data_IF_572229083048
#
_entry.id   IF_572229083048
#
_cell.length_a   1.000
_cell.length_b   1.000
_cell.length_c   1.000
_cell.angle_alpha   90.00
_cell.angle_beta   90.00
_cell.angle_gamma   90.00
#
_symmetry.space_group_name_H-M   'P 1'
#
loop_
_entity.id
_entity.type
_entity.pdbx_description
1 polymer ?
#
# COMPACT_ATOMS: atom_id res chain seq x y z
N UNK A 1 3.07 6.88 -14.02
CA UNK A 1 4.00 8.53 -13.82
C UNK A 1 5.12 7.86 -15.48
N UNK A 2 5.94 7.08 -14.77
CA UNK A 2 7.12 7.03 -15.52
C UNK A 2 6.85 6.59 -16.82
N UNK A 3 6.24 5.43 -17.44
CA UNK A 3 5.68 4.98 -18.58
C UNK A 3 4.77 6.05 -19.50
N UNK A 4 4.88 7.44 -18.81
CA UNK A 4 3.66 8.13 -19.65
C UNK A 4 4.68 9.16 -19.98
N UNK A 5 6.07 9.50 -18.82
CA UNK A 5 7.07 10.08 -19.74
C UNK A 5 8.46 9.85 -19.47
N UNK A 6 8.94 8.91 -19.71
CA UNK A 6 10.36 8.12 -19.53
C UNK A 6 11.12 8.50 -19.89
N UNK A 7 11.60 8.93 -20.49
CA UNK A 7 12.85 10.80 -21.26
C UNK A 7 13.04 11.66 -20.10
N UNK A 8 11.96 12.33 -19.78
CA UNK A 8 12.07 13.31 -18.61
C UNK A 8 12.48 12.68 -17.66
N UNK A 9 11.63 11.08 -16.69
CA UNK A 9 11.76 10.90 -15.42
C UNK A 9 13.49 10.07 -15.71
N UNK A 10 13.75 9.64 -16.64
CA UNK A 10 15.55 9.41 -17.03
C UNK A 10 16.11 10.26 -16.50
N UNK A 11 15.81 11.41 -17.24
CA UNK A 11 16.37 12.76 -17.25
C UNK A 11 16.76 13.29 -15.68
N UNK A 12 15.48 13.33 -14.37
CA UNK A 12 15.27 13.35 -13.72
C UNK A 12 16.28 12.17 -12.75
N UNK A 13 16.08 11.31 -12.42
CA UNK A 13 16.89 10.40 -12.12
C UNK A 13 18.70 10.55 -12.12
N UNK A 14 18.88 10.83 -13.40
CA UNK A 14 20.10 10.63 -13.61
C UNK A 14 21.06 12.26 -12.69
N UNK A 15 20.29 12.47 -12.36
CA UNK A 15 20.61 14.70 -11.19
C UNK A 15 20.11 14.33 -9.60
N UNK A 16 19.56 13.13 -9.58
CA UNK A 16 19.38 12.94 -8.02
C UNK A 16 20.55 12.06 -7.41
N UNK A 17 20.85 12.53 -6.04
CA UNK A 17 21.74 11.88 -5.23
C UNK A 17 21.70 10.92 -4.25
N UNK A 18 20.08 11.23 -3.84
CA UNK A 18 19.59 10.07 -2.41
C UNK A 18 18.26 9.92 -3.50
N UNK A 19 17.82 8.32 -3.59
CA UNK A 19 16.66 7.70 -4.16
C UNK A 19 16.43 7.23 -2.95
N UNK A 20 14.87 7.45 -2.36
CA UNK A 20 14.45 6.87 -0.89
C UNK A 20 13.60 5.75 -1.71
N UNK A 21 13.10 4.49 -1.25
CA UNK A 21 12.31 3.28 -2.28
C UNK A 21 11.74 3.03 -0.50
N UNK A 22 9.88 3.21 -0.92
CA UNK A 22 9.45 3.05 0.26
C UNK A 22 8.33 1.67 -0.51
N UNK A 23 8.10 0.98 0.58
CA UNK A 23 6.91 -0.54 0.46
C UNK A 23 6.94 -1.38 -0.78
N UNK A 24 8.45 -1.58 -0.74
CA UNK A 24 9.00 -2.33 -1.86
C UNK A 24 10.28 -3.10 -1.26
N UNK A 25 10.84 -4.17 -1.15
CA UNK A 25 11.89 -5.28 -1.29
C UNK A 25 12.66 -5.87 -1.85
N UNK A 26 12.10 -4.83 -3.56
CA UNK A 26 13.16 -5.20 -4.59
C UNK A 26 12.04 -4.49 -5.87
N UNK A 27 13.89 -4.09 -6.77
CA UNK A 27 13.55 -3.32 -7.83
C UNK A 27 12.41 -3.75 -8.84
N UNK A 28 12.51 -4.95 -9.03
CA UNK A 28 11.63 -5.67 -9.78
C UNK A 28 10.65 -5.49 -9.69
N UNK A 29 9.91 -4.89 -8.66
CA UNK A 29 8.48 -4.81 -8.61
C UNK A 29 8.21 -3.16 -9.52
N UNK A 30 9.44 -2.23 -9.42
CA UNK A 30 9.20 -1.00 -10.04
C UNK A 30 8.94 -1.47 -11.88
N UNK A 31 9.19 -2.43 -12.35
CA UNK A 31 9.34 -2.38 -13.64
C UNK A 31 10.44 -1.92 -14.53
N UNK A 32 10.06 -1.13 -15.31
CA UNK A 32 11.45 -0.11 -16.39
C UNK A 32 12.15 0.75 -15.35
N UNK A 33 11.23 1.04 -14.56
CA UNK A 33 11.42 2.31 -13.56
C UNK A 33 12.82 1.68 -12.67
N UNK A 34 12.89 0.69 -12.28
CA UNK A 34 13.85 -0.14 -11.28
C UNK A 34 15.06 -0.52 -12.52
N UNK A 35 15.39 -1.02 -13.19
CA UNK A 35 16.34 -0.86 -14.54
C UNK A 35 17.15 0.57 -13.89
N UNK A 36 16.60 1.92 -14.04
CA UNK A 36 17.10 3.07 -13.80
C UNK A 36 17.56 3.57 -12.33
N UNK A 37 17.45 2.34 -11.91
CA UNK A 37 18.03 2.53 -10.04
C UNK A 37 19.36 1.92 -10.03
N UNK A 38 20.48 2.31 -9.59
CA UNK A 38 21.74 1.92 -9.41
C UNK A 38 22.78 2.44 -8.47
N UNK A 39 22.80 1.49 -7.42
CA UNK A 39 23.67 1.81 -6.17
C UNK A 39 25.14 2.26 -6.50
N UNK A 40 25.41 2.15 -7.40
CA UNK A 40 26.93 3.07 -8.03
C UNK A 40 26.62 4.24 -8.66
N UNK A 41 25.44 4.57 -8.39
CA UNK A 41 25.61 6.10 -9.49
C UNK A 41 25.10 6.86 -8.38
N UNK A 42 23.81 5.89 -7.58
CA UNK A 42 22.67 6.90 -6.24
C UNK A 42 22.89 5.84 -5.05
N UNK A 43 22.56 6.91 -4.18
CA UNK A 43 22.82 6.40 -2.55
C UNK A 43 21.30 5.83 -2.64
N UNK A 44 20.93 4.90 -2.02
CA UNK A 44 19.82 4.58 -1.65
C UNK A 44 19.37 4.13 -0.89
N UNK A 45 18.24 4.21 -0.34
CA UNK A 45 17.61 3.79 0.98
C UNK A 45 16.37 3.38 0.53
N UNK A 46 16.25 2.08 1.00
CA UNK A 46 14.93 1.15 0.82
C UNK A 46 14.53 1.64 3.02
N UNK A 47 13.18 1.54 2.71
CA UNK A 47 12.56 1.30 3.82
C UNK A 47 11.31 0.43 3.54
N UNK A 48 11.31 -0.55 3.96
CA UNK A 48 10.00 -1.47 3.73
C UNK A 48 9.80 -2.02 5.25
N UNK A 49 8.32 -3.64 4.80
CA UNK A 49 7.90 -3.82 5.86
C UNK A 49 7.88 -5.41 5.50
N UNK A 50 8.22 -5.68 4.58
CA UNK A 50 8.19 -7.13 3.20
C UNK A 50 9.47 -7.95 3.59
N UNK A 51 8.95 -9.13 3.60
CA UNK A 51 9.70 -10.46 3.95
C UNK A 51 10.89 -10.46 2.80
N UNK A 52 12.15 -10.88 2.98
CA UNK A 52 13.15 -11.06 2.23
C UNK A 52 13.80 -10.31 0.97
N UNK A 53 14.05 -8.90 1.60
CA UNK A 53 14.26 -8.03 1.28
C UNK A 53 15.59 -8.35 0.35
N UNK A 54 15.74 -8.19 -0.86
CA UNK A 54 16.77 -8.12 -2.23
C UNK A 54 17.97 -7.11 -1.27
N UNK A 55 19.41 -7.45 -2.39
CA UNK A 55 20.20 -6.53 -1.28
C UNK A 55 20.83 -5.41 -2.82
N UNK A 56 20.12 -4.56 -2.99
CA UNK A 56 20.46 -3.29 -3.92
C UNK A 56 20.54 -1.76 -3.13
N UNK A 57 20.14 -1.88 -2.09
CA UNK A 57 20.59 -0.03 -1.12
C UNK A 57 21.25 -0.20 -0.43
N UNK A 58 21.90 1.20 -0.12
CA UNK A 58 23.48 0.75 0.62
C UNK A 58 22.64 1.41 1.85
N UNK A 59 21.72 1.31 1.91
CA UNK A 59 21.21 1.78 3.63
C UNK A 59 19.59 1.06 3.40
N UNK A 60 19.00 -0.25 4.81
CA UNK A 60 18.33 -0.62 4.38
C UNK A 60 17.26 -0.14 5.41
N UNK A 61 16.34 -0.07 5.40
CA UNK A 61 15.29 -0.36 6.47
C UNK A 61 14.56 -1.30 6.21
N UNK A 62 14.78 -2.24 6.72
CA UNK A 62 13.58 -3.70 6.68
C UNK A 62 13.41 -4.38 7.59
N UNK A 63 12.08 -4.39 8.14
CA UNK A 63 11.68 -4.74 9.31
C UNK A 63 9.52 -4.98 9.33
N UNK A 64 9.48 -7.04 9.15
CA UNK A 64 8.56 -7.13 8.63
C UNK A 64 8.05 -7.76 9.78
N UNK A 65 7.78 -6.74 11.18
CA UNK A 65 7.40 -7.48 12.17
C UNK A 65 6.46 -5.98 12.34
N UNK A 66 6.49 -4.91 11.72
CA UNK A 66 6.24 -3.50 11.69
C UNK A 66 4.94 -3.20 11.21
N UNK A 67 3.91 -3.03 11.35
CA UNK A 67 2.26 -2.87 10.66
C UNK A 67 2.05 -2.40 9.39
N UNK A 68 3.14 -1.70 8.75
CA UNK A 68 3.41 -0.76 7.59
C UNK A 68 4.49 -0.34 7.28
N UNK A 69 4.62 0.36 6.20
CA UNK A 69 6.21 1.18 5.84
C UNK A 69 5.48 2.65 5.89
N UNK A 70 4.35 3.02 6.50
CA UNK A 70 4.19 4.06 6.91
C UNK A 70 4.65 4.58 8.56
N UNK A 71 4.18 3.54 9.64
CA UNK A 71 4.61 3.45 10.70
C UNK A 71 6.05 3.46 11.12
N UNK A 72 6.98 2.83 10.04
CA UNK A 72 8.06 2.60 10.05
C UNK A 72 8.82 4.37 9.45
N UNK A 73 8.74 4.46 8.74
CA UNK A 73 8.70 6.19 8.16
C UNK A 73 8.74 7.35 9.61
N UNK A 74 6.74 7.31 9.87
CA UNK A 74 7.11 7.67 11.08
C UNK A 74 8.43 7.62 12.48
N UNK A 75 8.71 6.28 12.56
CA UNK A 75 9.57 6.02 13.39
C UNK A 75 11.05 6.91 13.04
N UNK A 76 11.60 6.83 12.30
CA UNK A 76 12.39 7.56 11.11
C UNK A 76 12.38 8.76 11.18
N UNK A 77 11.40 9.39 11.11
CA UNK A 77 11.31 11.00 11.60
C UNK A 77 11.05 11.53 12.28
N UNK A 78 10.68 10.37 13.70
CA UNK A 78 10.78 10.63 15.46
C UNK A 78 12.41 10.65 15.59
N UNK A 79 13.40 9.91 14.75
CA UNK A 79 14.65 9.20 15.28
C UNK A 79 15.47 10.74 14.41
N UNK A 80 15.45 11.91 13.27
CA UNK A 80 16.03 12.06 12.78
C UNK A 80 16.00 13.77 12.88
N UNK A 81 14.70 14.02 13.05
CA UNK A 81 14.06 15.63 12.91
C UNK A 81 12.76 15.94 14.14
N UNK A 82 12.52 17.41 14.28
CA UNK A 82 11.96 17.80 15.29
C UNK A 82 10.17 17.15 14.58
N UNK A 83 9.83 16.47 15.71
CA UNK A 83 8.70 15.81 15.58
C UNK A 83 7.32 17.40 15.04
N UNK A 84 7.77 18.72 15.40
CA UNK A 84 7.24 19.90 14.89
C UNK A 84 6.44 20.04 13.11
N UNK A 85 7.83 19.23 13.12
CA UNK A 85 7.64 19.38 11.28
C UNK A 85 6.56 18.49 11.01
N UNK A 86 6.30 17.36 11.36
CA UNK A 86 5.11 16.89 10.92
C UNK A 86 3.62 17.30 11.31
N UNK A 87 3.94 18.01 9.83
CA UNK A 87 2.05 18.75 10.08
C UNK A 87 1.03 17.89 9.60
N UNK A 88 -0.58 19.01 9.14
CA UNK A 88 -1.45 17.73 9.05
C UNK A 88 -1.18 16.95 7.54
N UNK A 89 -0.76 17.61 6.78
CA UNK A 89 -0.64 16.68 5.31
C UNK A 89 0.18 15.77 5.42
N UNK A 90 1.17 15.50 6.09
CA UNK A 90 1.81 14.65 6.37
C UNK A 90 1.59 13.55 7.19
N UNK A 91 0.84 13.64 8.39
CA UNK A 91 0.14 12.94 9.57
C UNK A 91 -1.29 12.22 8.54
N UNK A 92 -1.85 13.31 7.04
CA UNK A 92 -2.54 12.55 6.44
C UNK A 92 -2.51 11.37 5.90
N UNK A 93 -1.19 11.91 4.72
CA UNK A 93 -0.50 10.54 4.25
C UNK A 93 -0.08 9.45 5.32
N UNK A 94 0.65 9.75 6.35
CA UNK A 94 1.17 8.53 7.18
C UNK A 94 0.13 7.87 8.36
N UNK A 95 -0.87 8.33 8.36
CA UNK A 95 -2.27 7.55 8.91
C UNK A 95 -3.19 7.33 7.74
N UNK A 96 -3.12 7.45 6.26
CA UNK A 96 -3.50 6.84 5.45
C UNK A 96 -2.85 5.61 5.01
N UNK A 97 -1.80 5.57 5.52
CA UNK A 97 -0.89 4.25 4.92
C UNK A 97 -0.79 3.29 5.64
N UNK A 98 -1.03 3.32 7.22
CA UNK A 98 -0.98 3.04 8.36
C UNK A 98 -2.78 1.95 8.06
N UNK A 99 -3.75 3.12 8.03
CA UNK A 99 -4.83 2.39 8.40
C UNK A 99 -5.08 1.21 6.67
N UNK A 100 -4.43 1.66 5.50
CA UNK A 100 -4.57 0.90 4.48
C UNK A 100 -3.87 -0.12 4.67
N UNK A 101 -2.45 -0.27 5.70
CA UNK A 101 -1.78 -1.67 5.50
C UNK A 101 -2.18 -2.71 6.32
N UNK A 102 -3.33 -2.14 7.22
CA UNK A 102 -3.56 -2.61 8.64
C UNK A 102 -5.06 -3.21 8.78
N UNK A 103 -5.70 -3.00 7.32
CA UNK A 103 -6.92 -3.31 7.12
C UNK A 103 -8.36 -2.19 8.42
N UNK A 104 -7.79 -1.15 8.53
CA UNK A 104 -8.65 -0.35 9.42
C UNK A 104 -7.65 -0.45 10.64
N UNK A 105 -6.70 -1.25 10.97
CA UNK A 105 -6.09 -1.58 12.37
C UNK A 105 -6.55 -2.74 12.44
N UNK A 106 -7.27 -3.52 12.02
CA UNK A 106 -7.31 -5.02 12.35
C UNK A 106 -6.41 -6.17 12.49
N UNK A 107 -5.69 -5.95 11.73
CA UNK A 107 -4.64 -6.93 11.57
C UNK A 107 -3.14 -7.16 12.81
N UNK A 108 -2.65 -8.23 12.94
CA UNK A 108 -1.89 -8.50 13.94
C UNK A 108 -0.80 -8.11 14.39
N UNK A 109 -0.42 -7.44 13.43
CA UNK A 109 0.50 -6.60 14.02
C UNK A 109 0.41 -4.94 14.15
N UNK A 110 -1.12 -4.92 14.76
CA UNK A 110 -1.04 -3.75 15.01
C UNK A 110 -0.74 -3.59 16.57
N UNK A 111 0.12 -2.52 17.44
CA UNK A 111 0.05 -2.68 18.77
C UNK A 111 -0.37 -1.42 19.20
N UNK A 112 -0.02 -1.46 20.80
CA UNK A 112 0.10 0.06 21.95
C UNK A 112 1.22 1.01 21.22
N UNK A 113 1.87 0.35 20.43
CA UNK A 113 2.71 1.75 19.66
C UNK A 113 2.49 2.66 18.30
N UNK A 114 1.46 1.23 17.37
CA UNK A 114 0.86 1.85 16.74
C UNK A 114 -0.14 2.82 16.65
N UNK A 115 -1.15 2.45 18.09
CA UNK A 115 -1.90 3.40 18.61
C UNK A 115 -1.78 4.60 19.19
N UNK A 116 -0.61 5.00 19.44
CA UNK A 116 -0.07 6.02 20.03
C UNK A 116 0.22 6.93 18.97
N UNK A 117 1.30 6.06 17.88
CA UNK A 117 1.25 6.72 17.00
C UNK A 117 0.07 7.70 15.92
N UNK A 118 -0.98 6.59 15.78
CA UNK A 118 -2.45 6.71 15.69
C UNK A 118 -3.21 8.29 16.19
N UNK A 119 -2.86 8.46 17.53
CA UNK A 119 -3.33 9.77 18.68
C UNK A 119 -2.20 10.77 18.15
N UNK A 120 -1.06 10.54 18.33
CA UNK A 120 -0.24 11.72 18.10
C UNK A 120 -0.55 12.72 16.67
N UNK A 121 -0.86 11.54 15.49
CA UNK A 121 -1.15 11.89 14.09
C UNK A 121 -2.43 12.48 14.11
N UNK A 122 -3.54 12.00 14.91
CA UNK A 122 -5.08 13.00 14.59
C UNK A 122 -4.49 14.33 15.61
N UNK A 123 -3.72 14.28 16.47
CA UNK A 123 -3.78 15.62 17.69
C UNK A 123 -3.12 17.02 16.29
N UNK A 124 -2.20 16.45 15.71
CA UNK A 124 -2.85 17.13 13.99
C UNK A 124 -3.46 17.82 13.21
N UNK A 125 -4.65 17.39 13.94
CA UNK A 125 -6.36 17.89 13.53
C UNK A 125 -6.39 17.27 11.67
N UNK A 126 -6.02 15.97 11.68
CA UNK A 126 -6.16 14.89 10.49
C UNK A 126 -8.23 15.01 10.36
N UNK A 127 -8.80 14.62 9.02
CA UNK A 127 -10.00 14.06 9.21
C UNK A 127 -10.39 13.03 9.27
N UNK A 128 -9.74 11.81 9.86
CA UNK A 128 -9.64 10.56 10.12
C UNK A 128 -11.36 9.53 9.15
N UNK A 129 -12.01 10.67 9.64
CA UNK A 129 -13.04 9.98 9.29
C UNK A 129 -13.02 10.03 8.15
N UNK A 130 -13.07 11.16 7.63
CA UNK A 130 -13.09 11.61 5.23
C UNK A 130 -11.90 10.78 5.10
N UNK A 131 -11.22 10.65 5.85
CA UNK A 131 -9.71 9.78 5.30
C UNK A 131 -10.44 7.64 4.93
N UNK A 132 -11.05 7.77 6.06
CA UNK A 132 -11.84 6.34 5.75
C UNK A 132 -13.14 6.31 5.05
N UNK A 133 -13.94 7.18 5.15
CA UNK A 133 -15.00 7.31 3.86
C UNK A 133 -14.50 7.48 2.45
N UNK A 134 -13.38 8.00 1.99
CA UNK A 134 -13.25 8.41 0.95
C UNK A 134 -12.66 6.80 0.66
N UNK A 135 -11.92 5.91 1.20
CA UNK A 135 -11.21 4.80 0.59
C UNK A 135 -11.95 3.52 1.48
N UNK A 136 -13.09 3.66 1.93
CA UNK A 136 -13.92 2.16 2.28
C UNK A 136 -14.82 2.33 1.82
N UNK A 137 -15.88 3.68 1.95
CA UNK A 137 -16.73 4.12 2.03
C UNK A 137 -17.42 4.81 0.29
N UNK A 138 -16.13 4.91 -0.32
CA UNK A 138 -16.50 5.57 -1.45
C UNK A 138 -16.92 4.61 -2.61
N UNK A 139 -17.74 4.07 -1.99
CA UNK A 139 -17.68 2.88 -3.71
C UNK A 139 -18.87 3.21 -4.90
N UNK A 140 -18.16 3.03 -6.14
CA UNK A 140 -19.06 3.46 -6.90
C UNK A 140 -20.46 2.22 -7.56
N UNK A 141 -21.08 2.86 -7.92
CA UNK A 141 -22.27 1.96 -8.33
C UNK A 141 -21.46 0.72 -9.72
N UNK A 142 -20.38 0.84 -9.98
CA UNK A 142 -19.76 -0.56 -10.74
C UNK A 142 -18.89 -1.40 -10.18
N UNK A 143 -18.50 -0.70 -9.14
CA UNK A 143 -17.57 -1.65 -7.84
C UNK A 143 -18.53 -2.59 -7.26
N UNK A 144 -19.84 -1.86 -6.90
CA UNK A 144 -20.86 -2.53 -6.16
C UNK A 144 -21.51 -3.70 -6.94
N UNK A 145 -21.77 -3.33 -8.12
CA UNK A 145 -21.95 -4.26 -9.21
C UNK A 145 -21.37 -5.83 -9.37
N UNK A 146 -19.79 -4.89 -9.93
CA UNK A 146 -18.95 -6.29 -9.58
C UNK A 146 -18.59 -7.47 -8.54
N UNK A 147 -18.78 -6.61 -7.27
CA UNK A 147 -18.78 -7.57 -6.02
C UNK A 147 -19.99 -8.42 -5.96
N UNK A 148 -21.11 -8.04 -6.38
CA UNK A 148 -22.23 -8.60 -6.74
C UNK A 148 -22.33 -10.01 -7.40
N UNK A 149 -22.10 -9.57 -8.21
CA UNK A 149 -21.22 -10.46 -9.17
C UNK A 149 -20.27 -11.68 -8.92
N UNK A 150 -19.20 -11.36 -8.20
CA UNK A 150 -18.10 -11.91 -7.93
C UNK A 150 -18.59 -12.22 -6.51
N UNK A 151 -19.22 -12.40 -5.85
CA UNK A 151 -20.35 -13.25 -4.73
C UNK A 151 -20.76 -14.18 -5.30
N UNK A 152 -21.49 -13.91 -6.33
CA UNK A 152 -22.34 -14.79 -6.96
C UNK A 152 -21.98 -16.21 -7.61
N UNK A 153 -20.33 -16.22 -8.04
CA UNK A 153 -19.89 -16.84 -8.37
C UNK A 153 -19.28 -17.63 -7.74
N UNK A 154 -19.12 -17.28 -6.67
CA UNK A 154 -18.12 -17.96 -5.54
C UNK A 154 -18.07 -19.68 -5.45
N UNK A 155 -17.30 -20.27 -5.67
CA UNK A 155 -17.32 -21.56 -5.73
C UNK A 155 -16.15 -22.04 -4.51
N UNK A 156 -16.25 -23.03 -3.62
CA UNK A 156 -15.73 -23.74 -2.82
C UNK A 156 -15.40 -24.87 -2.89
N UNK A 157 -13.70 -25.61 -3.50
CA UNK A 157 -12.92 -26.81 -3.65
C UNK A 157 -12.67 -27.19 -2.11
N UNK A 158 -13.55 -28.05 -1.67
CA UNK A 158 -13.16 -28.38 0.28
C UNK A 158 -11.65 -29.08 0.31
N UNK A 159 -11.59 -29.94 -0.91
CA UNK A 159 -10.78 -31.04 -1.48
C UNK A 159 -9.01 -30.08 -1.08
N UNK A 160 -8.81 -29.51 -1.66
CA UNK A 160 -8.18 -28.57 -1.93
C UNK A 160 -7.81 -26.65 -1.20
N UNK A 161 -8.78 -27.19 -0.20
CA UNK A 161 -9.08 -25.87 0.96
C UNK A 161 -8.80 -24.23 -0.22
N UNK A 162 -9.38 -24.31 -0.88
CA UNK A 162 -9.66 -23.30 -1.85
C UNK A 162 -11.02 -22.80 -2.39
N UNK A 163 -11.01 -21.21 -2.25
CA UNK A 163 -12.45 -20.67 -2.82
C UNK A 163 -11.77 -19.84 -4.59
N UNK A 164 -12.89 -19.83 -5.09
CA UNK A 164 -12.53 -19.40 -6.06
C UNK A 164 -13.68 -18.00 -6.32
N UNK A 165 -13.94 -16.90 -7.16
CA UNK A 165 -14.61 -16.59 -8.23
C UNK A 165 -14.15 -16.34 -9.60
N UNK A 166 -15.26 -16.02 -10.22
CA UNK A 166 -14.97 -15.95 -11.66
C UNK A 166 -16.17 -14.65 -12.66
N UNK A 167 -15.25 -13.82 -13.15
CA UNK A 167 -15.98 -12.80 -13.53
C UNK A 167 -15.73 -12.78 -14.97
N UNK A 168 -16.56 -12.97 -16.37
CA UNK A 168 -16.12 -12.24 -17.59
C UNK A 168 -16.00 -11.10 -17.99
N UNK A 169 -15.30 -11.27 -19.14
CA UNK A 169 -15.61 -9.80 -19.84
C UNK A 169 -16.29 -9.18 -19.87
N UNK A 170 -17.06 -9.46 -20.53
CA UNK A 170 -18.74 -8.75 -20.74
C UNK A 170 -19.56 -8.61 -19.53
N UNK A 171 -19.29 -9.07 -18.26
CA UNK A 171 -19.84 -9.06 -17.12
C UNK A 171 -19.38 -7.57 -16.58
N UNK A 172 -17.80 -7.36 -16.92
CA UNK A 172 -16.85 -6.49 -16.10
C UNK A 172 -17.59 -5.31 -17.36
N UNK A 173 -17.38 -5.56 -18.25
CA UNK A 173 -17.82 -4.04 -19.37
C UNK A 173 -19.55 -3.80 -18.76
N UNK A 174 -20.14 -4.58 -19.01
CA UNK A 174 -21.90 -3.97 -18.46
C UNK A 174 -21.93 -3.49 -17.42
N UNK A 175 -21.19 -3.66 -16.64
CA UNK A 175 -20.97 -3.24 -14.64
C UNK A 175 -20.22 -1.62 -14.87
N UNK A 176 -19.67 -1.54 -16.28
CA UNK A 176 -19.01 -0.16 -16.44
C UNK A 176 -17.56 -0.21 -15.46
N UNK A 177 -17.08 -1.48 -15.59
CA UNK A 177 -15.43 -1.39 -15.11
C UNK A 177 -14.73 -0.38 -15.28
N UNK A 178 -14.46 -0.12 -14.24
CA UNK A 178 -13.10 0.94 -14.68
C UNK A 178 -11.53 0.47 -13.57
N UNK A 179 -10.58 0.33 -13.65
CA UNK A 179 -9.21 0.16 -13.35
C UNK A 179 -9.48 0.15 -11.32
N UNK A 180 -9.25 -0.54 -10.96
CA UNK A 180 -9.11 -0.24 -9.22
C UNK A 180 -10.70 -1.42 -9.09
N UNK A 181 -11.88 -1.27 -10.14
CA UNK A 181 -13.21 -1.91 -9.11
C UNK A 181 -13.33 -3.65 -8.84
N UNK A 182 -12.21 -3.95 -8.65
CA UNK A 182 -11.76 -5.39 -8.41
C UNK A 182 -10.88 -5.42 -7.41
N UNK A 183 -10.59 -4.49 -6.23
CA UNK A 183 -9.62 -4.56 -5.86
C UNK A 183 -10.49 -5.21 -4.22
N UNK A 184 -10.03 -5.78 -3.51
CA UNK A 184 -10.31 -6.23 -2.49
C UNK A 184 -11.39 -7.80 -2.30
N UNK A 185 -11.94 -7.81 -3.76
CA UNK A 185 -12.57 -9.20 -3.86
C UNK A 185 -11.71 -10.53 -3.41
N UNK A 186 -10.79 -10.39 -3.22
CA UNK A 186 -9.83 -11.95 -3.08
C UNK A 186 -9.91 -11.81 -1.55
N UNK A 187 -9.96 -10.96 -0.52
CA UNK A 187 -10.24 -10.75 1.00
C UNK A 187 -11.73 -11.37 1.12
N UNK A 188 -12.44 -11.06 0.52
CA UNK A 188 -13.83 -11.85 0.97
C UNK A 188 -13.80 -13.24 1.16
N UNK A 189 -12.98 -13.86 -0.33
CA UNK A 189 -13.10 -15.00 0.18
C UNK A 189 -11.86 -15.76 1.12
N UNK A 190 -11.21 -14.79 1.39
CA UNK A 190 -10.46 -15.43 2.59
C UNK A 190 -11.86 -15.55 4.03
N UNK A 191 -12.20 -14.85 4.17
CA UNK A 191 -13.20 -14.59 5.23
C UNK A 191 -14.23 -16.08 5.03
N UNK A 192 -14.48 -16.80 3.90
CA UNK A 192 -15.29 -17.58 3.85
C UNK A 192 -14.39 -19.18 3.93
N UNK A 193 -12.91 -19.27 3.75
CA UNK A 193 -12.22 -20.00 4.05
C UNK A 193 -11.56 -20.75 5.67
N UNK A 194 -12.03 -19.83 6.06
CA UNK A 194 -11.68 -19.99 7.77
C UNK A 194 -13.12 -19.98 8.59
N UNK A 195 -14.42 -20.18 8.38
CA UNK A 195 -15.42 -20.44 8.46
C UNK A 195 -16.29 -22.30 8.23
#
# INVERSE_FOLDING_TARGET
IFDKNKENSKSLIAKIDIIFTLDFNDLKRCGDLGEQINSDKHKIVMIDHHQSPSDYANITFSYPNISSTCELIFKIIKGISDMNLIDKDISTCIYLGMMTDTGSFQYNGVNSETHSILSFLMDKGIDHSKIYNNIYNSNNLSRIRILGLALNSLNTIKEANTTYMTLSKNQLINSGYKKGDTEGLVTVSYTHLRA
#
